data_IF_489225501762
#
_entry.id   IF_489225501762
#
_cell.length_a   1.000
_cell.length_b   1.000
_cell.length_c   1.000
_cell.angle_alpha   90.00
_cell.angle_beta   90.00
_cell.angle_gamma   90.00
#
_symmetry.space_group_name_H-M   'P 1'
#
loop_
_entity.id
_entity.type
_entity.pdbx_description
1 polymer ?
#
# COMPACT_ATOMS: atom_id res chain seq x y z
N UNK A 1 -55.08 12.65 -4.29
CA UNK A 1 -54.40 11.12 -4.67
C UNK A 1 -52.74 11.42 -4.87
N UNK A 2 -52.25 10.91 -3.65
CA UNK A 2 -50.58 10.96 -3.58
C UNK A 2 -49.63 10.43 -4.46
N UNK A 3 -48.66 11.03 -4.31
CA UNK A 3 -47.43 10.18 -3.79
C UNK A 3 -45.91 11.12 -3.76
N UNK A 4 -45.45 11.04 -2.99
CA UNK A 4 -44.53 11.35 -2.18
C UNK A 4 -43.66 10.72 -2.52
N UNK A 5 -42.29 10.87 -3.25
CA UNK A 5 -41.13 10.26 -3.44
C UNK A 5 -39.98 11.35 -2.55
N UNK A 6 -39.80 11.10 -1.53
CA UNK A 6 -38.53 11.65 -0.70
C UNK A 6 -37.59 10.52 -1.08
N UNK A 7 -36.26 11.35 -2.05
CA UNK A 7 -35.00 10.08 -2.10
C UNK A 7 -34.22 10.94 -0.99
N UNK A 8 -33.87 10.53 -0.24
CA UNK A 8 -32.50 10.81 0.86
C UNK A 8 -32.17 9.44 1.06
N UNK A 9 -30.91 9.31 1.08
CA UNK A 9 -30.11 8.65 1.36
C UNK A 9 -28.72 9.22 1.30
N UNK A 10 -28.00 10.10 0.85
CA UNK A 10 -26.40 9.97 0.45
C UNK A 10 -25.47 11.19 1.69
N UNK A 11 -26.57 11.22 2.51
CA UNK A 11 -25.08 12.17 3.80
C UNK A 11 -24.42 11.20 4.50
N UNK A 12 -25.25 10.37 5.28
CA UNK A 12 -24.20 8.85 6.54
C UNK A 12 -23.09 8.25 5.56
N UNK A 13 -23.03 7.63 4.82
CA UNK A 13 -22.12 7.17 3.55
C UNK A 13 -20.86 7.70 3.42
N UNK A 14 -20.97 9.16 3.54
CA UNK A 14 -20.16 10.14 3.40
C UNK A 14 -19.26 10.38 4.34
N UNK A 15 -19.94 10.32 5.29
CA UNK A 15 -19.37 11.01 7.36
C UNK A 15 -18.53 10.10 7.54
N UNK A 16 -18.95 8.77 7.21
CA UNK A 16 -18.54 7.34 7.91
C UNK A 16 -17.06 6.70 7.14
N UNK A 17 -17.09 7.20 5.59
CA UNK A 17 -15.88 7.33 4.56
C UNK A 17 -14.38 8.13 4.86
N UNK A 18 -15.68 9.26 5.41
CA UNK A 18 -14.54 10.11 6.03
C UNK A 18 -13.74 9.79 7.08
N UNK A 19 -14.81 9.72 7.99
CA UNK A 19 -13.60 8.77 9.39
C UNK A 19 -13.20 7.55 9.32
N UNK A 20 -13.61 6.47 8.54
CA UNK A 20 -13.07 5.39 8.13
C UNK A 20 -11.28 5.99 7.28
N UNK A 21 -11.47 7.03 6.19
CA UNK A 21 -9.90 7.21 6.04
C UNK A 21 -9.25 7.88 6.76
N UNK A 22 -9.99 8.58 8.06
CA UNK A 22 -9.00 9.13 8.73
C UNK A 22 -8.27 8.70 9.50
N UNK A 23 -8.93 7.40 10.27
CA UNK A 23 -8.73 6.37 11.03
C UNK A 23 -7.14 6.11 9.90
N UNK A 24 -7.37 5.31 8.70
CA UNK A 24 -6.21 4.24 8.02
C UNK A 24 -5.30 5.64 7.88
N UNK A 25 -5.63 7.01 7.59
CA UNK A 25 -4.32 8.01 7.37
C UNK A 25 -3.60 7.51 8.90
N UNK A 26 -4.25 8.06 10.45
CA UNK A 26 -3.48 7.80 11.42
C UNK A 26 -3.01 6.21 12.04
N UNK A 27 -3.66 5.14 11.61
CA UNK A 27 -2.89 4.15 11.20
C UNK A 27 -1.63 4.20 10.32
N UNK A 28 -2.14 4.39 9.40
CA UNK A 28 -0.69 4.74 8.31
C UNK A 28 0.63 5.29 8.51
N UNK A 29 0.43 6.65 9.71
CA UNK A 29 1.14 7.25 10.11
C UNK A 29 2.05 6.51 11.36
N UNK A 30 1.82 5.86 12.36
CA UNK A 30 2.00 5.28 13.00
C UNK A 30 2.53 4.09 12.32
N UNK A 31 2.42 3.00 11.74
CA UNK A 31 2.76 2.36 10.75
C UNK A 31 4.36 2.93 10.03
N UNK A 32 4.09 4.18 9.60
CA UNK A 32 5.57 4.37 9.03
C UNK A 32 6.51 4.90 10.05
N UNK A 33 6.09 5.20 11.48
CA UNK A 33 6.56 5.96 12.57
C UNK A 33 7.16 4.40 13.32
N UNK A 34 6.70 3.20 13.42
CA UNK A 34 7.26 2.10 13.88
C UNK A 34 8.79 1.54 12.82
N UNK A 35 8.33 1.39 11.68
CA UNK A 35 8.88 0.99 10.33
C UNK A 35 10.64 1.56 10.70
N UNK A 36 10.74 3.23 10.96
CA UNK A 36 11.39 4.71 11.11
C UNK A 36 12.34 4.02 12.24
N UNK A 37 11.35 4.10 13.45
CA UNK A 37 11.71 3.73 14.67
C UNK A 37 12.46 2.24 15.10
N UNK A 38 12.20 1.26 14.28
CA UNK A 38 12.27 -0.07 14.81
C UNK A 38 13.89 -0.44 15.04
N UNK A 39 14.37 -1.11 15.84
CA UNK A 39 15.60 -1.40 16.18
C UNK A 39 16.09 -3.10 15.73
N UNK A 40 17.05 -2.83 14.55
CA UNK A 40 17.44 -3.72 13.78
C UNK A 40 18.35 -4.54 15.13
N UNK A 41 18.21 -5.65 15.24
CA UNK A 41 18.66 -6.68 16.25
C UNK A 41 20.18 -7.45 14.74
N UNK A 42 21.33 -7.06 14.69
CA UNK A 42 22.66 -7.77 14.56
C UNK A 42 22.73 -9.36 14.88
N UNK A 43 22.34 -9.44 15.73
CA UNK A 43 22.91 -10.87 16.09
C UNK A 43 21.36 -11.81 15.68
N UNK A 44 20.15 -11.69 15.61
CA UNK A 44 19.12 -12.37 15.49
C UNK A 44 18.62 -11.99 13.81
N UNK A 45 19.04 -10.98 13.35
CA UNK A 45 18.60 -10.27 11.83
C UNK A 45 17.36 -10.33 12.00
N UNK A 46 17.07 -9.49 13.15
CA UNK A 46 15.49 -9.36 13.12
C UNK A 46 15.00 -7.94 13.36
N UNK A 47 13.65 -6.98 13.19
CA UNK A 47 13.95 -6.33 13.38
C UNK A 47 12.34 -5.83 14.40
N UNK A 48 13.12 -5.57 15.62
CA UNK A 48 12.46 -5.15 16.22
C UNK A 48 11.57 -3.99 16.90
N UNK A 49 9.82 -3.69 17.08
CA UNK A 49 9.66 -2.50 17.57
C UNK A 49 10.34 -2.09 19.11
N UNK A 50 10.92 -0.93 18.68
CA UNK A 50 11.28 0.39 19.87
C UNK A 50 10.44 0.83 20.51
N UNK A 51 9.33 1.07 20.90
CA UNK A 51 8.25 1.60 21.21
C UNK A 51 6.76 0.99 21.15
N UNK A 52 5.80 1.15 22.30
CA UNK A 52 4.63 0.78 22.59
C UNK A 52 3.57 1.73 20.88
N UNK A 53 3.27 0.83 20.14
CA UNK A 53 2.28 1.22 19.01
C UNK A 53 0.64 0.60 19.31
N UNK A 54 -0.39 1.30 20.19
CA UNK A 54 -1.71 0.67 20.81
C UNK A 54 -2.42 0.44 19.69
N UNK A 55 -2.62 1.55 18.76
CA UNK A 55 -3.32 1.33 17.27
C UNK A 55 -3.33 0.34 16.57
N UNK A 56 -2.01 -0.06 16.77
CA UNK A 56 -1.36 -1.49 15.59
C UNK A 56 -1.54 -2.54 16.76
N UNK A 57 -1.79 -2.57 17.88
CA UNK A 57 -1.66 -3.57 19.38
C UNK A 57 -0.33 -4.14 19.12
N UNK A 58 0.78 -3.47 19.02
CA UNK A 58 2.15 -3.78 19.26
C UNK A 58 3.16 -3.02 20.61
N UNK A 59 3.37 -3.93 21.33
CA UNK A 59 4.09 -3.78 22.51
C UNK A 59 5.66 -3.59 22.34
N UNK A 60 6.57 -2.63 22.98
CA UNK A 60 7.82 -2.53 22.95
C UNK A 60 8.82 -4.25 22.97
N UNK A 61 9.12 -4.44 22.03
CA UNK A 61 10.15 -5.75 21.93
C UNK A 61 9.79 -6.81 20.91
N UNK A 62 8.10 -5.96 20.75
CA UNK A 62 7.54 -7.21 19.18
C UNK A 62 7.85 -6.90 18.29
N UNK A 63 8.48 -8.10 17.47
CA UNK A 63 9.21 -8.48 16.24
C UNK A 63 8.46 -8.37 15.47
N UNK A 64 8.92 -7.09 14.27
CA UNK A 64 8.27 -7.23 12.74
C UNK A 64 8.38 -7.74 12.14
N UNK A 65 10.08 -8.28 11.67
CA UNK A 65 10.19 -9.01 10.45
C UNK A 65 11.15 -10.13 11.46
N UNK A 66 10.57 -11.14 11.56
CA UNK A 66 11.27 -12.39 12.01
C UNK A 66 11.32 -13.51 10.82
N UNK A 67 12.03 -14.19 11.61
CA UNK A 67 12.89 -15.18 10.38
C UNK A 67 11.73 -16.33 10.39
N UNK A 68 12.10 -17.77 9.87
CA UNK A 68 11.07 -18.81 9.01
C UNK A 68 10.17 -18.98 9.94
N UNK A 69 9.96 -18.81 11.27
CA UNK A 69 8.95 -19.69 12.07
C UNK A 69 7.82 -18.25 12.71
N UNK A 70 8.06 -17.37 12.56
CA UNK A 70 7.37 -16.17 13.17
C UNK A 70 6.63 -15.18 12.05
N UNK A 71 5.49 -15.69 12.26
CA UNK A 71 4.45 -14.65 11.47
C UNK A 71 4.94 -13.24 11.05
N UNK A 72 5.44 -12.47 9.95
CA UNK A 72 6.09 -10.94 10.07
C UNK A 72 4.58 -9.91 10.42
N UNK A 73 4.58 -8.71 10.91
CA UNK A 73 3.37 -8.29 10.72
C UNK A 73 2.94 -7.41 9.22
N UNK A 74 1.72 -8.04 9.16
CA UNK A 74 1.27 -7.52 8.10
C UNK A 74 -0.02 -6.22 8.26
N UNK A 75 0.42 -4.78 7.35
CA UNK A 75 -0.63 -3.91 7.82
C UNK A 75 -2.10 -4.45 7.52
N UNK A 76 -2.33 -5.08 6.44
CA UNK A 76 -3.37 -5.80 6.01
C UNK A 76 -4.49 -6.31 6.95
N UNK A 77 -3.75 -7.03 8.07
CA UNK A 77 -3.94 -7.68 8.96
C UNK A 77 -4.80 -6.56 9.73
N UNK A 78 -4.02 -5.99 10.34
CA UNK A 78 -4.08 -4.28 11.29
C UNK A 78 -5.05 -3.75 10.78
N UNK A 79 -5.65 -3.65 9.14
CA UNK A 79 -6.50 -2.60 8.54
C UNK A 79 -8.13 -3.36 9.43
N UNK A 80 -8.00 -5.18 8.86
CA UNK A 80 -9.28 -5.81 9.39
C UNK A 80 -9.37 -5.64 11.03
N UNK A 81 -7.86 -5.81 11.31
CA UNK A 81 -8.53 -6.03 13.44
C UNK A 81 -9.30 -4.16 13.67
N UNK A 82 -8.71 -3.39 12.88
CA UNK A 82 -9.53 -2.08 13.14
C UNK A 82 -10.93 -2.05 12.83
N UNK A 83 -11.35 -3.32 11.72
CA UNK A 83 -12.98 -3.21 11.42
C UNK A 83 -12.93 -2.23 10.42
N UNK A 84 -12.15 -1.72 8.94
CA UNK A 84 -11.75 -1.02 7.88
C UNK A 84 -12.77 -2.15 7.27
N UNK A 85 -13.84 -1.11 6.30
CA UNK A 85 -14.87 -2.21 5.39
C UNK A 85 -14.15 -2.83 4.15
N UNK A 86 -12.88 -1.78 3.87
CA UNK A 86 -12.20 -2.49 2.58
C UNK A 86 -10.84 -1.93 2.31
N UNK A 87 -9.94 -2.94 3.42
CA UNK A 87 -8.47 -2.78 3.48
C UNK A 87 -7.51 -3.05 2.69
N UNK A 88 -8.19 -3.80 1.39
CA UNK A 88 -7.26 -4.00 -0.01
C UNK A 88 -7.19 -2.29 -0.77
N UNK A 89 -8.61 -2.20 -0.90
CA UNK A 89 -8.28 -0.45 -1.55
C UNK A 89 -7.15 0.60 -0.85
N UNK A 90 -6.92 0.52 0.57
CA UNK A 90 -5.48 0.93 1.12
C UNK A 90 -4.37 0.49 1.03
N UNK A 91 -3.81 -0.65 0.67
CA UNK A 91 -2.78 -1.42 0.47
C UNK A 91 -2.38 -1.44 -1.33
N UNK A 92 -1.04 -0.93 -1.26
CA UNK A 92 -0.71 -1.04 -2.61
C UNK A 92 -0.84 -2.37 -3.34
N UNK A 93 -1.51 -2.68 -4.51
CA UNK A 93 -1.14 -3.61 -5.56
C UNK A 93 0.16 -3.86 -5.73
N UNK A 94 0.62 -5.37 -5.55
CA UNK A 94 1.57 -6.44 -5.55
C UNK A 94 2.56 -5.86 -6.46
N UNK A 95 4.36 -5.56 -6.56
CA UNK A 95 4.79 -5.20 -7.32
C UNK A 95 4.84 -6.04 -8.66
N UNK A 96 4.50 -7.53 -8.78
CA UNK A 96 4.46 -8.51 -9.36
C UNK A 96 3.30 -8.02 -10.47
N UNK A 97 2.25 -7.59 -10.22
CA UNK A 97 1.70 -6.83 -11.06
C UNK A 97 1.28 -5.31 -11.42
N UNK A 98 2.88 -4.64 -10.49
CA UNK A 98 3.09 -3.44 -11.77
C UNK A 98 2.86 -2.38 -11.05
N UNK A 99 2.13 -2.43 -9.47
CA UNK A 99 2.02 -0.95 -9.22
C UNK A 99 0.86 -0.61 -9.62
N UNK A 100 0.29 0.58 -9.22
CA UNK A 100 -0.74 1.23 -9.27
C UNK A 100 -1.55 1.89 -10.48
N UNK A 101 -0.04 2.54 -11.36
CA UNK A 101 -0.52 2.40 -12.74
C UNK A 101 -0.88 1.41 -13.78
N UNK A 102 -0.13 0.41 -13.77
CA UNK A 102 -0.36 -0.91 -14.66
C UNK A 102 -1.74 -1.26 -13.64
N UNK A 103 -2.62 -1.11 -12.48
CA UNK A 103 -2.90 -1.85 -12.11
C UNK A 103 -4.70 -1.14 -12.84
N UNK A 104 -4.57 0.26 -12.19
CA UNK A 104 -5.55 0.92 -12.74
C UNK A 104 -5.53 0.74 -14.68
N UNK A 105 -4.43 0.21 -14.82
CA UNK A 105 -4.56 0.19 -16.65
C UNK A 105 -5.16 -0.87 -17.06
N UNK A 106 -5.16 -1.99 -16.35
CA UNK A 106 -5.56 -3.04 -16.56
C UNK A 106 -7.39 -3.57 -15.79
N UNK A 107 -7.54 -3.21 -14.77
CA UNK A 107 -8.54 -3.48 -13.78
C UNK A 107 -9.71 -2.15 -14.24
N UNK A 108 -9.05 -1.26 -14.70
CA UNK A 108 -10.24 -0.07 -14.26
C UNK A 108 -10.39 -0.10 -16.07
N UNK A 109 -9.88 0.48 -16.68
CA UNK A 109 -9.50 0.76 -18.21
C UNK A 109 -10.10 -0.18 -18.90
N UNK A 110 -9.96 -1.30 -18.72
CA UNK A 110 -10.26 -2.19 -19.51
C UNK A 110 -12.13 -2.31 -19.79
N UNK A 111 -12.90 -2.15 -18.69
CA UNK A 111 -13.86 -2.06 -18.53
C UNK A 111 -14.67 -0.90 -19.51
N UNK A 112 -14.26 0.25 -19.40
CA UNK A 112 -14.60 1.67 -20.49
C UNK A 112 -13.90 0.94 -21.95
N UNK A 113 -14.14 0.38 -23.00
CA UNK A 113 -14.09 0.17 -24.16
C UNK A 113 -13.34 0.58 -25.11
N UNK A 114 -12.04 1.70 -24.51
CA UNK A 114 -11.32 2.23 -25.71
C UNK A 114 -9.62 1.41 -25.57
N UNK A 115 -9.62 0.69 -26.47
CA UNK A 115 -8.35 0.36 -27.06
C UNK A 115 -7.42 1.55 -27.12
N UNK A 116 -5.87 1.57 -26.37
CA UNK A 116 -5.04 2.20 -26.47
C UNK A 116 -4.34 2.21 -27.86
N UNK A 117 -4.58 3.50 -28.70
CA UNK A 117 -4.17 3.41 -29.64
C UNK A 117 -2.58 3.06 -29.88
N UNK A 118 -2.48 2.23 -30.52
CA UNK A 118 -0.69 1.43 -30.67
C UNK A 118 -0.33 2.72 -31.36
N UNK A 119 1.02 3.04 -30.36
CA UNK A 119 1.66 4.06 -30.29
C UNK A 119 2.77 3.36 -31.48
N UNK A 120 2.58 3.77 -32.81
CA UNK A 120 3.49 3.81 -33.91
C UNK A 120 4.85 2.99 -33.46
N UNK A 121 5.10 1.99 -34.09
CA UNK A 121 6.81 1.82 -35.06
C UNK A 121 7.62 2.26 -34.91
N UNK A 122 8.60 1.62 -33.51
CA UNK A 122 9.75 2.07 -33.68
C UNK A 122 10.39 1.70 -34.83
N UNK A 123 10.94 3.03 -35.25
CA UNK A 123 12.01 3.29 -36.14
C UNK A 123 13.38 2.79 -35.12
N UNK A 124 14.86 2.18 -35.59
CA UNK A 124 15.98 1.93 -35.09
C UNK A 124 16.85 3.46 -34.96
N UNK A 125 16.40 3.88 -34.15
CA UNK A 125 17.04 5.16 -33.88
C UNK A 125 18.37 4.98 -32.80
N UNK A 126 19.30 4.63 -33.18
CA UNK A 126 20.63 4.63 -32.76
C UNK A 126 21.20 5.57 -31.30
N UNK A 127 21.39 5.33 -29.59
CA UNK A 127 21.04 5.31 -28.86
C UNK A 127 22.44 4.50 -27.97
N UNK A 128 23.84 5.17 -28.30
CA UNK A 128 24.53 4.64 -27.50
C UNK A 128 24.50 4.75 -26.18
N UNK A 129 24.97 2.81 -25.61
CA UNK A 129 24.65 2.54 -23.71
C UNK A 129 25.45 2.91 -23.51
N UNK A 130 25.49 4.21 -22.19
CA UNK A 130 27.17 4.93 -22.04
C UNK A 130 27.31 3.69 -20.79
N UNK A 131 28.23 2.53 -21.02
CA UNK A 131 28.56 1.77 -20.00
C UNK A 131 29.39 2.85 -19.01
N UNK A 132 29.06 2.18 -17.71
CA UNK A 132 29.67 2.97 -16.59
C UNK A 132 30.76 2.35 -16.30
N UNK A 133 31.77 3.09 -16.30
CA UNK A 133 32.93 2.64 -16.43
C UNK A 133 33.59 2.41 -14.97
N UNK A 134 33.59 1.39 -14.11
CA UNK A 134 33.71 1.02 -12.96
C UNK A 134 34.88 0.59 -12.57
N UNK A 135 36.14 0.40 -11.95
CA UNK A 135 37.11 -0.28 -11.23
C UNK A 135 37.77 -1.18 -11.89
N UNK A 136 38.85 -0.76 -12.26
CA UNK A 136 40.28 -1.14 -12.51
C UNK A 136 41.46 -0.53 -11.62
N UNK A 137 41.84 -1.11 -10.77
CA UNK A 137 43.13 -0.29 -9.65
C UNK A 137 44.33 -0.83 -10.71
N UNK A 138 45.30 0.04 -10.80
CA UNK A 138 46.47 -0.31 -10.76
C UNK A 138 47.13 0.94 -10.45
#
# INVERSE_FOLDING_TARGET
>A
MSKDLVAEPQESNRSDALSEKKLVGELRREWKRMWMERFDDKSKAEGISTSDYQSLFIERGTILHATRDFKPLNFRDILKQNQVSQPDRFIQPDSSVGGWNKFIKTNIRKRNGIEPMTSLKTTPGNKEQKKKTGWLHL
#
